data_IF_027610897615
#
_entry.id   IF_027610897615
#
_cell.length_a   1.000
_cell.length_b   1.000
_cell.length_c   1.000
_cell.angle_alpha   90.00
_cell.angle_beta   90.00
_cell.angle_gamma   90.00
#
_symmetry.space_group_name_H-M   'P 1'
#
loop_
_entity.id
_entity.type
_entity.pdbx_description
1 polymer ?
#
# COMPACT_ATOMS: atom_id res chain seq x y z
N UNK A 1 10.34 23.84 3.31
CA UNK A 1 9.29 23.81 2.27
C UNK A 1 7.84 23.01 2.68
N UNK A 2 7.63 22.11 3.30
CA UNK A 2 6.51 21.52 3.61
C UNK A 2 5.29 22.46 3.85
N UNK A 3 5.71 23.57 5.16
CA UNK A 3 4.88 24.48 5.36
C UNK A 3 4.42 25.12 4.34
N UNK A 4 5.48 25.67 3.23
CA UNK A 4 4.72 26.56 1.81
C UNK A 4 3.52 25.60 1.54
N UNK A 5 4.12 24.26 1.23
CA UNK A 5 3.13 23.80 0.25
C UNK A 5 1.58 23.95 1.35
N UNK A 6 1.58 23.20 2.95
CA UNK A 6 0.87 22.99 3.72
C UNK A 6 -0.08 24.50 3.61
N UNK A 7 0.46 25.53 3.82
CA UNK A 7 -0.39 27.24 3.66
C UNK A 7 -0.80 27.21 2.43
N UNK A 8 -0.21 26.93 1.15
CA UNK A 8 -0.92 26.73 -0.33
C UNK A 8 -2.27 25.55 -0.43
N UNK A 9 -2.32 24.34 0.21
CA UNK A 9 -3.40 23.33 0.08
C UNK A 9 -4.41 24.12 1.20
N UNK A 10 -4.34 24.90 2.38
CA UNK A 10 -5.24 25.75 3.21
C UNK A 10 -5.96 26.60 2.76
N UNK A 11 -5.31 27.50 1.51
CA UNK A 11 -6.11 28.73 0.83
C UNK A 11 -6.37 27.71 -0.89
N UNK A 12 -6.15 26.67 -1.15
CA UNK A 12 -7.18 25.88 -2.10
C UNK A 12 -8.70 26.23 -2.19
N UNK A 13 -9.51 25.77 -3.46
CA UNK A 13 -10.74 25.78 -3.37
C UNK A 13 -11.39 24.67 -2.63
N UNK A 14 -10.26 23.24 -2.42
CA UNK A 14 -10.71 21.87 -2.22
C UNK A 14 -10.63 22.38 -0.79
N UNK A 15 -9.87 23.07 0.02
CA UNK A 15 -9.49 22.96 1.77
C UNK A 15 -10.92 24.08 2.07
N UNK A 16 -11.84 24.98 1.23
CA UNK A 16 -12.52 25.90 1.62
C UNK A 16 -13.98 24.95 0.81
N UNK A 17 -14.26 24.17 0.44
CA UNK A 17 -15.39 23.06 0.62
C UNK A 17 -15.32 21.79 0.98
N UNK A 18 -14.09 21.42 1.14
CA UNK A 18 -13.93 19.76 2.02
C UNK A 18 -13.25 19.51 3.09
N UNK A 19 -12.88 20.75 3.84
CA UNK A 19 -12.47 21.33 5.26
C UNK A 19 -11.61 19.80 5.57
N UNK A 20 -12.51 18.87 6.42
CA UNK A 20 -12.13 17.69 7.32
C UNK A 20 -11.64 16.76 6.34
N UNK A 21 -11.81 16.58 5.10
CA UNK A 21 -11.38 15.37 4.08
C UNK A 21 -9.66 15.81 3.94
N UNK A 22 -9.62 16.89 3.79
CA UNK A 22 -8.39 17.84 3.50
C UNK A 22 -7.22 17.61 4.39
N UNK A 23 -8.13 17.81 5.67
CA UNK A 23 -7.26 17.95 6.47
C UNK A 23 -7.01 16.32 7.49
N UNK A 24 -7.71 15.33 6.84
CA UNK A 24 -7.13 14.12 7.34
C UNK A 24 -6.64 13.53 6.23
N UNK A 25 -6.27 13.30 5.05
CA UNK A 25 -5.92 13.76 3.96
C UNK A 25 -4.55 13.57 4.31
N UNK A 26 -3.99 15.39 4.47
CA UNK A 26 -2.69 16.00 4.85
C UNK A 26 -2.32 15.44 6.38
N UNK A 27 -3.30 14.59 6.83
CA UNK A 27 -2.41 13.87 8.32
C UNK A 27 -1.82 12.50 7.86
N UNK A 28 -2.15 11.72 6.92
CA UNK A 28 -1.85 10.39 6.25
C UNK A 28 -0.53 10.60 5.41
N UNK A 29 -0.88 11.68 4.61
CA UNK A 29 0.64 11.42 3.62
C UNK A 29 1.51 12.55 3.57
N UNK A 30 1.26 14.27 4.49
CA UNK A 30 1.90 15.00 4.26
C UNK A 30 3.53 15.07 5.08
N UNK A 31 3.66 13.87 5.83
CA UNK A 31 4.70 13.94 6.36
C UNK A 31 5.44 13.04 5.78
N UNK A 32 4.84 11.76 4.93
CA UNK A 32 5.35 11.14 4.11
C UNK A 32 5.94 11.39 2.50
N UNK A 33 5.14 12.86 2.13
CA UNK A 33 5.77 13.05 0.87
C UNK A 33 6.86 13.88 0.85
N UNK A 34 7.33 14.38 2.49
CA UNK A 34 8.67 15.54 2.73
C UNK A 34 9.56 14.35 3.35
N UNK A 35 9.93 12.69 3.42
CA UNK A 35 10.54 11.99 4.25
C UNK A 35 11.46 11.77 3.30
N UNK A 36 12.41 11.90 3.77
CA UNK A 36 13.79 11.35 3.29
C UNK A 36 14.67 10.41 3.93
N UNK A 37 13.92 9.84 5.00
CA UNK A 37 14.36 8.52 5.53
C UNK A 37 14.92 7.55 4.61
N UNK A 38 16.52 6.89 5.17
CA UNK A 38 17.07 6.38 3.95
C UNK A 38 16.46 4.81 3.07
N UNK A 39 15.26 4.44 4.03
CA UNK A 39 14.54 3.35 3.70
C UNK A 39 13.32 4.15 2.60
N UNK A 40 13.35 4.83 2.52
CA UNK A 40 12.28 5.50 1.96
C UNK A 40 12.67 6.21 0.39
N UNK A 41 14.02 6.66 -0.24
CA UNK A 41 14.81 7.20 -0.94
C UNK A 41 14.86 6.01 -2.25
N UNK A 42 14.63 4.81 -2.02
CA UNK A 42 14.89 3.45 -3.07
C UNK A 42 13.21 2.70 -2.64
N UNK A 43 13.07 2.15 -4.51
CA UNK A 43 12.33 1.19 -4.26
C UNK A 43 12.90 -0.31 -3.33
N UNK A 44 12.25 -0.86 -2.81
CA UNK A 44 13.27 -2.56 -2.74
C UNK A 44 12.44 -3.03 -1.64
N UNK A 45 12.94 -4.35 -1.12
CA UNK A 45 12.45 -5.05 -0.05
C UNK A 45 13.11 -4.81 1.18
N UNK A 46 12.46 -5.06 2.46
CA UNK A 46 13.32 -5.41 3.41
C UNK A 46 13.87 -3.50 3.60
N UNK A 47 15.06 -3.97 4.33
CA UNK A 47 15.72 -2.50 4.95
C UNK A 47 16.29 -1.83 3.34
N UNK A 48 16.22 -2.47 2.22
CA UNK A 48 16.96 -2.01 1.14
C UNK A 48 15.41 -0.81 0.77
N UNK A 49 14.68 -0.76 0.61
CA UNK A 49 13.50 0.26 0.19
C UNK A 49 12.11 0.46 0.48
N UNK A 50 11.12 0.53 -0.21
CA UNK A 50 9.78 0.64 0.15
C UNK A 50 9.45 -0.35 -0.83
N UNK A 51 8.36 -0.93 -1.02
CA UNK A 51 7.22 -1.50 -1.96
C UNK A 51 5.56 -1.69 -1.75
N UNK A 52 4.88 -1.75 -2.39
CA UNK A 52 3.42 -1.87 -2.50
C UNK A 52 3.42 -2.78 -3.01
N UNK A 53 3.94 -4.10 -3.80
CA UNK A 53 3.92 -5.09 -4.09
C UNK A 53 3.69 -6.16 -2.74
N UNK A 54 4.50 -5.87 -2.01
CA UNK A 54 5.07 -6.35 -1.01
C UNK A 54 4.27 -5.54 0.55
N UNK A 55 3.90 -6.73 1.44
CA UNK A 55 3.79 -5.40 2.79
C UNK A 55 5.19 -5.56 3.57
N UNK A 56 5.35 -4.52 3.67
CA UNK A 56 6.29 -3.78 4.27
C UNK A 56 7.54 -4.73 5.43
N UNK A 57 6.87 -5.84 5.92
CA UNK A 57 7.60 -7.06 6.55
C UNK A 57 7.99 -8.15 5.97
N UNK A 58 7.78 -7.91 4.33
CA UNK A 58 8.73 -8.90 3.29
C UNK A 58 10.03 -8.74 3.24
N UNK A 59 10.44 -9.97 3.13
CA UNK A 59 12.48 -9.98 2.74
C UNK A 59 12.02 -10.66 1.36
N UNK A 60 13.21 -10.52 0.95
CA UNK A 60 13.66 -11.62 -0.15
C UNK A 60 13.05 -12.75 -0.66
N UNK A 61 13.42 -13.62 0.82
CA UNK A 61 13.42 -14.76 1.27
C UNK A 61 11.53 -15.32 1.38
N UNK A 62 10.82 -14.53 1.06
CA UNK A 62 9.16 -14.43 1.38
C UNK A 62 8.86 -14.42 -0.31
N UNK A 63 9.65 -13.31 -0.92
CA UNK A 63 9.19 -13.28 -2.12
C UNK A 63 9.37 -14.61 -3.57
N UNK A 64 10.83 -15.04 -2.89
CA UNK A 64 11.12 -16.31 -3.40
C UNK A 64 10.36 -17.17 -3.29
N UNK A 65 10.18 -17.89 -2.36
CA UNK A 65 8.62 -18.39 -1.60
C UNK A 65 7.73 -18.72 -2.30
N UNK A 66 6.75 -16.94 -2.09
CA UNK A 66 5.97 -17.11 -2.95
C UNK A 66 6.06 -17.30 -4.17
N UNK A 67 7.09 -16.93 -4.97
CA UNK A 67 7.42 -17.33 -6.43
C UNK A 67 7.50 -18.50 -6.28
N UNK A 68 7.91 -19.77 -6.04
CA UNK A 68 8.15 -21.01 -5.96
C UNK A 68 6.54 -21.24 -5.64
N UNK A 69 6.19 -21.02 -4.57
CA UNK A 69 4.75 -21.29 -5.17
C UNK A 69 3.49 -21.34 -5.85
N UNK A 70 3.72 -20.00 -6.55
CA UNK A 70 3.13 -19.20 -7.90
C UNK A 70 3.34 -20.61 -9.24
N UNK A 71 4.69 -20.36 -9.30
CA UNK A 71 5.23 -21.68 -10.02
C UNK A 71 4.41 -22.68 -10.22
N UNK A 72 4.84 -23.42 -9.00
CA UNK A 72 4.04 -25.01 -8.77
C UNK A 72 2.42 -24.96 -8.98
N UNK A 73 1.81 -23.75 -8.75
CA UNK A 73 0.36 -23.67 -9.12
C UNK A 73 0.06 -23.19 -10.52
N UNK A 74 1.02 -22.88 -11.37
CA UNK A 74 1.02 -22.26 -12.70
C UNK A 74 0.26 -21.21 -12.82
N UNK A 75 0.11 -19.85 -11.89
CA UNK A 75 0.17 -18.89 -11.67
C UNK A 75 0.90 -17.86 -11.91
N UNK A 76 0.40 -16.92 -12.67
CA UNK A 76 1.57 -15.64 -13.59
C UNK A 76 1.86 -14.44 -12.23
N UNK A 77 2.57 -13.96 -11.41
CA UNK A 77 3.17 -13.07 -10.73
C UNK A 77 2.97 -11.94 -11.53
N UNK A 78 2.54 -11.70 -12.51
CA UNK A 78 1.88 -10.24 -13.39
C UNK A 78 0.99 -9.17 -12.42
N UNK A 79 -0.42 -10.03 -12.04
CA UNK A 79 -1.64 -9.25 -11.90
C UNK A 79 -1.54 -9.76 -10.48
N UNK A 80 -0.73 -9.68 -9.26
CA UNK A 80 -0.98 -10.40 -7.96
C UNK A 80 0.25 -9.74 -6.85
N UNK A 81 0.12 -9.39 -5.59
CA UNK A 81 0.35 -8.88 -4.51
C UNK A 81 0.87 -9.65 -3.58
N UNK A 82 1.78 -9.71 -2.77
CA UNK A 82 1.97 -10.58 -1.72
C UNK A 82 1.87 -10.27 0.07
N UNK A 83 0.63 -10.27 0.71
CA UNK A 83 0.89 -10.03 2.09
C UNK A 83 1.35 -11.16 3.11
N UNK A 84 2.36 -10.54 3.74
CA UNK A 84 2.77 -11.28 4.96
C UNK A 84 1.86 -10.72 6.47
N UNK A 85 1.17 -11.39 6.80
CA UNK A 85 0.56 -11.22 8.32
C UNK A 85 1.10 -12.36 9.45
N UNK A 86 0.87 -12.16 10.44
CA UNK A 86 1.31 -12.74 11.83
C UNK A 86 -0.05 -13.71 12.12
N UNK A 87 0.51 -15.29 11.63
CA UNK A 87 -0.98 -16.68 12.00
C UNK A 87 -0.68 -16.48 13.21
N UNK A 88 -1.63 -17.56 13.54
CA UNK A 88 -2.20 -18.75 14.93
C UNK A 88 -0.63 -18.83 15.12
N UNK A 89 0.37 -19.20 16.05
CA UNK A 89 1.60 -19.22 17.17
C UNK A 89 2.67 -18.75 16.55
N UNK A 90 2.45 -17.30 15.77
CA UNK A 90 3.50 -16.17 15.07
C UNK A 90 4.44 -16.78 14.22
N UNK A 91 3.54 -17.69 13.59
CA UNK A 91 3.89 -17.92 12.26
C UNK A 91 3.26 -17.30 10.59
N UNK A 92 4.12 -17.25 9.85
CA UNK A 92 4.00 -16.15 8.69
C UNK A 92 2.79 -17.10 8.39
N UNK A 93 1.31 -16.06 7.43
CA UNK A 93 0.46 -16.14 7.13
C UNK A 93 0.82 -15.25 5.61
N UNK A 94 1.41 -15.79 4.43
CA UNK A 94 0.85 -15.49 3.32
C UNK A 94 -0.51 -15.33 2.35
N UNK A 95 -0.59 -14.29 2.16
CA UNK A 95 -1.50 -13.98 0.94
C UNK A 95 -1.27 -13.49 -0.27
N UNK A 96 -1.28 -14.30 -1.17
CA UNK A 96 -1.70 -13.77 -2.92
C UNK A 96 -2.94 -12.83 -3.22
N UNK A 97 -2.73 -12.14 -3.24
CA UNK A 97 -4.01 -11.38 -3.91
C UNK A 97 -3.30 -11.46 -5.37
N UNK A 98 -4.85 -11.67 -5.99
CA UNK A 98 -5.35 -11.27 -7.33
C UNK A 98 -5.96 -9.90 -7.89
N UNK A 99 -5.01 -9.13 -8.47
CA UNK A 99 -6.05 -7.69 -9.09
C UNK A 99 -7.63 -8.37 -10.25
N UNK A 100 -7.93 -8.54 -9.55
CA UNK A 100 -9.68 -8.42 -9.66
C UNK A 100 -10.89 -7.73 -9.82
N UNK A 101 -11.90 -7.30 -10.45
CA UNK A 101 -13.05 -6.57 -9.65
C UNK A 101 -14.20 -7.84 -9.14
N UNK A 102 -13.85 -8.60 -9.51
CA UNK A 102 -14.79 -10.18 -8.68
C UNK A 102 -13.88 -10.04 -6.73
N UNK A 103 -15.20 -9.55 -5.86
CA UNK A 103 -14.02 -9.92 -4.40
C UNK A 103 -14.80 -11.35 -4.07
N UNK A 104 -14.06 -12.07 -3.54
CA UNK A 104 -14.54 -12.84 -1.98
C UNK A 104 -15.16 -12.09 -1.12
N UNK A 105 -16.22 -13.21 -0.50
CA UNK A 105 -17.16 -12.50 0.38
C UNK A 105 -16.41 -11.99 1.74
N UNK A 106 -15.24 -12.83 2.03
CA UNK A 106 -14.21 -12.73 3.00
C UNK A 106 -12.69 -11.32 2.99
N UNK A 107 -13.30 -11.03 1.83
CA UNK A 107 -11.66 -10.29 1.76
C UNK A 107 -12.06 -8.75 2.74
N UNK A 108 -11.62 -8.06 3.38
CA UNK A 108 -11.56 -6.89 4.23
C UNK A 108 -11.34 -5.95 2.95
N UNK A 109 -12.67 -4.86 3.41
CA UNK A 109 -13.15 -4.19 1.95
C UNK A 109 -11.76 -3.35 2.03
N UNK A 110 -11.45 -2.92 0.64
CA UNK A 110 -10.38 -1.85 1.05
C UNK A 110 -10.46 -0.35 1.00
N UNK A 111 -9.66 -0.08 2.36
CA UNK A 111 -9.96 1.16 2.48
C UNK A 111 -10.41 2.02 1.14
N UNK A 112 -11.75 3.05 1.64
CA UNK A 112 -12.30 3.77 0.77
C UNK A 112 -11.71 4.78 0.07
N UNK A 113 -10.87 4.25 -1.55
CA UNK A 113 -10.21 5.51 -1.89
C UNK A 113 -10.66 5.41 -3.15
N UNK A 114 -11.66 4.70 -3.79
CA UNK A 114 -12.14 4.61 -5.25
C UNK A 114 -13.72 5.00 -4.68
N UNK A 115 -13.80 6.33 -5.04
CA UNK A 115 -15.51 6.78 -5.36
C UNK A 115 -16.18 6.21 -6.37
N UNK A 116 -16.61 5.49 -6.49
CA UNK A 116 -17.31 4.42 -8.02
C UNK A 116 -17.75 5.18 -8.73
N UNK A 117 -17.14 5.71 -9.81
CA UNK A 117 -17.16 6.41 -11.11
C UNK A 117 -16.30 5.15 -11.92
N UNK A 118 -17.22 4.91 -12.77
CA UNK A 118 -17.24 4.32 -14.16
C UNK A 118 -18.95 3.99 -14.19
N UNK A 119 -19.71 4.61 -15.02
CA UNK A 119 -20.98 3.54 -15.44
C UNK A 119 -21.48 2.34 -16.08
#
# INVERSE_FOLDING_TARGET
MQEKLKALVWKSAAYQQKREEVESLWKVCGQLMYSLDDRQKQLGLGAKGISTYFSGNCELKDAELAQKFLDSKGISAYNTRLFKTAGTDDKPLYEVRQASAIMDVTDPSPPALYPSVIQ
#
